data_IF_458852698903
#
_entry.id   IF_458852698903
#
_cell.length_a   1.000
_cell.length_b   1.000
_cell.length_c   1.000
_cell.angle_alpha   90.00
_cell.angle_beta   90.00
_cell.angle_gamma   90.00
#
_symmetry.space_group_name_H-M   'P 1'
#
loop_
_entity.id
_entity.type
_entity.pdbx_description
1 polymer ?
#
# COMPACT_ATOMS: atom_id res chain seq x y z
N UNK A 1 14.74 -2.27 -2.62
CA UNK A 1 13.81 -1.47 -3.80
C UNK A 1 14.88 -0.14 -3.93
N UNK A 2 14.87 0.60 -2.86
CA UNK A 2 15.97 2.11 -3.13
C UNK A 2 16.93 1.86 -3.88
N UNK A 3 18.07 1.35 -3.38
CA UNK A 3 19.39 0.88 -4.63
C UNK A 3 18.76 0.66 -5.53
N UNK A 4 17.86 0.02 -6.21
CA UNK A 4 17.68 -0.26 -7.81
C UNK A 4 17.14 0.90 -8.48
N UNK A 5 16.24 1.95 -7.44
CA UNK A 5 15.79 3.08 -8.25
C UNK A 5 16.73 3.70 -8.03
N UNK A 6 17.97 3.97 -7.17
CA UNK A 6 18.79 4.57 -7.60
C UNK A 6 19.77 4.49 -8.30
N UNK A 7 20.14 3.13 -8.93
CA UNK A 7 21.16 3.14 -9.71
C UNK A 7 20.19 3.24 -10.89
N UNK A 8 18.82 3.36 -11.54
CA UNK A 8 18.40 3.62 -12.62
C UNK A 8 18.42 5.05 -12.52
N UNK A 9 18.40 5.47 -12.31
CA UNK A 9 18.57 7.30 -12.05
C UNK A 9 19.88 7.77 -12.41
N UNK A 10 20.87 7.05 -11.11
CA UNK A 10 22.03 7.35 -11.57
C UNK A 10 23.05 7.31 -12.70
N UNK A 11 22.42 6.07 -13.58
CA UNK A 11 22.98 5.10 -14.82
C UNK A 11 21.57 5.64 -15.80
N UNK A 12 21.06 6.75 -15.26
CA UNK A 12 20.30 6.41 -16.82
C UNK A 12 20.44 7.18 -18.25
N UNK A 13 21.24 7.74 -17.93
CA UNK A 13 22.02 8.27 -19.19
C UNK A 13 22.54 7.13 -20.02
N UNK A 14 23.65 5.55 -19.46
CA UNK A 14 23.80 4.75 -19.74
C UNK A 14 22.89 3.68 -20.27
N UNK A 15 21.81 3.14 -19.21
CA UNK A 15 20.85 2.27 -19.47
C UNK A 15 19.60 2.66 -20.37
N UNK A 16 19.09 2.42 -21.15
CA UNK A 16 18.36 2.70 -22.33
C UNK A 16 16.66 2.86 -21.26
N UNK A 17 15.61 3.45 -21.07
CA UNK A 17 14.89 3.65 -20.28
C UNK A 17 14.14 2.96 -20.54
N UNK A 18 13.99 1.36 -20.99
CA UNK A 18 12.83 0.28 -20.62
C UNK A 18 13.76 -0.52 -19.99
N UNK A 19 15.37 -0.75 -20.31
CA UNK A 19 16.29 -1.42 -18.96
C UNK A 19 15.78 -1.33 -18.08
N UNK A 20 15.87 -0.03 -17.32
CA UNK A 20 15.80 1.06 -16.22
C UNK A 20 14.23 0.74 -15.61
N UNK A 21 12.91 0.67 -16.67
CA UNK A 21 11.69 0.11 -16.36
C UNK A 21 11.35 -1.41 -15.78
N UNK A 22 12.51 -2.28 -16.65
CA UNK A 22 12.38 -3.63 -16.16
C UNK A 22 13.01 -3.87 -15.20
N UNK A 23 14.37 -3.32 -14.41
CA UNK A 23 14.67 -2.94 -13.28
C UNK A 23 14.25 -2.56 -12.28
N UNK A 24 13.44 -1.58 -12.79
CA UNK A 24 12.65 -0.72 -10.94
C UNK A 24 11.07 -2.27 -10.80
N UNK A 25 10.83 -2.99 -11.85
CA UNK A 25 9.63 -3.36 -11.96
C UNK A 25 10.17 -4.38 -11.44
N UNK A 26 11.16 -5.27 -11.60
CA UNK A 26 11.73 -6.86 -10.71
C UNK A 26 11.86 -6.19 -9.56
N UNK A 27 12.55 -5.02 -8.94
CA UNK A 27 12.95 -4.74 -7.88
C UNK A 27 11.36 -4.93 -6.80
N UNK A 28 10.55 -4.05 -7.34
CA UNK A 28 9.37 -3.85 -6.92
C UNK A 28 8.76 -5.14 -6.80
N UNK A 29 8.40 -6.17 -7.55
CA UNK A 29 7.65 -7.56 -7.69
C UNK A 29 8.27 -7.78 -6.41
N UNK A 30 9.61 -8.41 -6.23
CA UNK A 30 10.64 -8.69 -5.25
C UNK A 30 9.89 -8.39 -3.80
N UNK A 31 9.93 -6.61 -3.87
CA UNK A 31 9.70 -6.03 -2.77
C UNK A 31 7.78 -6.25 -2.35
N UNK A 32 6.81 -6.91 -2.81
CA UNK A 32 6.06 -7.17 -2.87
C UNK A 32 6.16 -8.17 -2.62
N UNK A 33 6.43 -9.67 -2.85
CA UNK A 33 6.79 -10.65 -2.43
C UNK A 33 7.00 -11.32 -0.76
N UNK A 34 7.70 -10.14 -0.69
CA UNK A 34 8.66 -9.87 0.76
C UNK A 34 7.32 -9.56 1.87
N UNK A 35 7.34 -8.05 1.35
CA UNK A 35 6.01 -7.25 2.13
C UNK A 35 4.89 -8.73 2.22
N UNK A 36 4.44 -9.04 1.64
CA UNK A 36 2.67 -9.94 2.12
C UNK A 36 3.45 -10.97 3.32
N UNK A 37 4.64 -11.88 3.35
CA UNK A 37 4.81 -12.12 4.36
C UNK A 37 4.87 -11.64 5.74
N UNK A 38 5.10 -10.46 5.68
CA UNK A 38 5.71 -10.12 7.05
C UNK A 38 4.03 -8.92 7.38
N UNK A 39 3.65 -8.70 6.67
CA UNK A 39 2.07 -7.89 6.32
C UNK A 39 0.88 -8.32 7.07
N UNK A 40 0.53 -8.74 8.06
CA UNK A 40 -0.95 -9.36 8.51
C UNK A 40 -1.98 -8.73 8.61
N UNK A 41 -2.58 -8.18 7.18
CA UNK A 41 -3.95 -7.29 6.61
C UNK A 41 -5.13 -7.58 7.75
N UNK A 42 -4.90 -8.59 8.20
CA UNK A 42 -6.36 -9.19 9.45
C UNK A 42 -6.39 -8.75 10.74
N UNK A 43 -4.87 -8.11 11.28
CA UNK A 43 -4.48 -7.86 12.69
C UNK A 43 -4.09 -5.91 12.10
N UNK A 44 -4.28 -5.57 11.20
CA UNK A 44 -3.46 -4.16 11.44
C UNK A 44 -4.27 -3.21 12.44
N UNK A 45 -3.26 -2.90 13.84
CA UNK A 45 -3.41 -2.16 14.16
C UNK A 45 -2.99 -0.27 14.27
N UNK A 46 -3.56 0.72 14.38
CA UNK A 46 -2.93 1.74 14.34
C UNK A 46 -2.09 2.52 14.21
N UNK A 47 -0.60 1.73 14.59
CA UNK A 47 0.30 1.90 15.04
C UNK A 47 0.74 1.09 13.66
N UNK A 48 0.65 0.05 13.57
CA UNK A 48 1.30 -0.53 12.27
C UNK A 48 0.47 -0.07 10.92
N UNK A 49 -0.69 0.69 10.59
CA UNK A 49 -0.93 1.92 10.22
C UNK A 49 -0.03 2.91 10.06
N UNK A 50 0.59 3.09 10.63
CA UNK A 50 1.22 4.70 11.00
C UNK A 50 2.70 4.37 10.44
N UNK A 51 3.18 3.10 10.92
CA UNK A 51 4.60 2.80 10.45
C UNK A 51 4.80 2.43 8.69
N UNK A 52 3.25 1.95 8.33
CA UNK A 52 3.27 1.71 6.60
C UNK A 52 3.13 2.71 5.94
N UNK A 53 2.56 3.84 6.74
CA UNK A 53 2.45 5.37 5.95
C UNK A 53 1.25 5.53 5.60
N UNK A 54 0.10 5.00 6.40
CA UNK A 54 -1.18 5.26 5.89
C UNK A 54 -1.46 6.30 6.34
N UNK A 55 -2.53 6.99 5.80
CA UNK A 55 -3.26 8.28 6.29
C UNK A 55 -4.86 8.26 6.69
N UNK A 56 -4.93 8.90 7.89
CA UNK A 56 -6.07 9.07 8.36
C UNK A 56 -7.24 10.21 7.32
N UNK A 57 -7.85 9.86 6.75
CA UNK A 57 -8.81 10.44 5.96
C UNK A 57 -9.46 11.63 6.23
N UNK A 58 -10.13 11.15 7.28
CA UNK A 58 -11.22 12.71 7.87
C UNK A 58 -11.70 12.22 9.76
N UNK A 59 -12.24 13.03 10.26
CA UNK A 59 -12.53 12.35 11.73
C UNK A 59 -14.52 12.00 11.55
N UNK A 60 -14.56 12.60 10.25
CA UNK A 60 -15.80 11.99 10.16
C UNK A 60 -16.13 10.83 9.61
N UNK A 61 -14.88 9.88 8.46
CA UNK A 61 -15.19 9.27 8.19
C UNK A 61 -13.55 8.16 8.60
N UNK A 62 -13.18 7.88 9.38
CA UNK A 62 -11.60 7.55 10.23
C UNK A 62 -11.38 6.44 9.72
N UNK A 63 -11.07 6.78 8.54
CA UNK A 63 -10.77 5.27 7.36
C UNK A 63 -9.27 5.77 7.34
N UNK A 64 -8.18 4.83 7.55
CA UNK A 64 -6.57 4.87 6.97
C UNK A 64 -6.27 4.49 5.85
N UNK A 65 -6.66 5.72 4.79
CA UNK A 65 -6.21 5.40 3.49
C UNK A 65 -5.07 4.72 2.97
N UNK A 66 -4.64 3.81 1.92
CA UNK A 66 -3.85 2.72 2.16
C UNK A 66 -2.60 3.32 0.76
N UNK A 67 -2.01 3.22 1.06
CA UNK A 67 -0.57 3.95 0.26
C UNK A 67 -0.35 2.95 -0.90
N UNK A 68 -0.23 3.52 -2.01
CA UNK A 68 -0.05 3.10 -3.07
C UNK A 68 0.99 2.09 -3.28
N UNK A 69 1.76 2.20 -2.64
CA UNK A 69 3.18 1.30 -2.80
C UNK A 69 2.52 -0.39 -2.20
N UNK A 70 1.69 -0.52 -1.51
CA UNK A 70 0.76 -1.53 -0.88
C UNK A 70 -0.40 -2.25 -1.30
N UNK A 71 -0.62 -1.48 -2.86
CA UNK A 71 -1.68 -1.95 -3.56
C UNK A 71 -1.20 -3.52 -4.05
N UNK A 72 -0.27 -3.61 -4.61
CA UNK A 72 -0.36 -4.88 -4.95
C UNK A 72 -0.23 -6.14 -3.61
N UNK A 73 0.00 -5.74 -2.42
CA UNK A 73 -0.06 -6.14 -1.18
C UNK A 73 -1.19 -6.59 -0.78
N UNK A 74 -2.34 -5.80 -0.95
CA UNK A 74 -3.73 -6.02 -0.67
C UNK A 74 -3.87 -7.53 -0.89
N UNK A 75 -4.28 -8.29 0.03
CA UNK A 75 -5.14 -9.62 -0.28
C UNK A 75 -6.62 -9.52 -0.81
N UNK A 76 -6.86 -10.47 -1.66
CA UNK A 76 -8.20 -10.84 -1.90
C UNK A 76 -9.15 -10.91 -1.05
N UNK A 77 -10.34 -10.72 -1.10
CA UNK A 77 -11.18 -10.55 0.08
C UNK A 77 -11.41 -9.56 1.18
N UNK A 78 -10.51 -8.50 0.80
CA UNK A 78 -10.06 -7.41 1.75
C UNK A 78 -11.44 -6.45 1.95
N UNK A 79 -12.49 -6.08 2.83
CA UNK A 79 -12.94 -5.02 2.67
C UNK A 79 -12.52 -4.18 2.59
N UNK A 80 -12.47 -2.93 1.78
CA UNK A 80 -12.05 -1.36 1.79
C UNK A 80 -13.54 -0.61 2.01
N UNK A 81 -13.16 0.43 2.87
CA UNK A 81 -13.96 1.81 2.65
C UNK A 81 -13.34 2.80 1.44
N UNK A 82 -14.37 3.30 0.58
CA UNK A 82 -13.69 4.75 0.10
C UNK A 82 -13.89 5.84 0.59
N UNK A 83 -13.71 7.25 0.64
CA UNK A 83 -14.03 8.23 0.89
C UNK A 83 -14.86 8.71 0.70
N UNK A 84 -15.59 8.35 0.36
CA UNK A 84 -17.36 8.74 0.46
C UNK A 84 -18.33 7.67 1.00
N UNK A 85 -17.61 6.60 1.77
CA UNK A 85 -18.13 5.73 2.36
C UNK A 85 -18.59 4.20 2.24
N UNK A 86 -18.64 4.03 0.63
CA UNK A 86 -18.57 3.19 0.03
C UNK A 86 -17.80 1.66 0.46
N UNK A 87 -18.66 0.80 0.40
CA UNK A 87 -17.64 -0.42 1.03
C UNK A 87 -17.84 -1.21 -0.61
N UNK A 88 -16.50 -2.10 -0.60
CA UNK A 88 -16.06 -3.04 -1.82
C UNK A 88 -15.24 -4.14 -1.38
N UNK A 89 -15.23 -5.25 -2.27
CA UNK A 89 -14.41 -6.61 -1.90
C UNK A 89 -13.35 -6.35 -2.53
N UNK A 90 -12.02 -6.29 -2.37
CA UNK A 90 -10.71 -6.24 -2.86
C UNK A 90 -10.44 -7.16 -3.41
N UNK A 91 -10.36 -8.01 -4.96
CA UNK A 91 -10.14 -9.09 -4.88
C UNK A 91 -9.00 -9.30 -6.06
N UNK A 92 -8.92 -7.58 -7.12
CA UNK A 92 -8.07 -7.26 -7.92
C UNK A 92 -7.92 -5.64 -7.94
N UNK A 93 -7.09 -5.04 -8.62
CA UNK A 93 -7.34 -3.69 -8.65
C UNK A 93 -7.95 -3.09 -9.83
N UNK A 94 -8.81 -3.94 -10.40
CA UNK A 94 -10.11 -3.67 -11.22
C UNK A 94 -11.45 -3.59 -10.43
N UNK A 95 -11.09 -3.54 -9.63
CA UNK A 95 -12.54 -3.88 -8.66
C UNK A 95 -12.53 -2.27 -7.62
N UNK A 96 -11.20 -1.40 -8.17
CA UNK A 96 -11.44 -0.34 -7.75
C UNK A 96 -10.37 0.93 -8.25
N UNK A 97 -11.11 1.69 -8.12
CA UNK A 97 -10.18 3.14 -8.65
C UNK A 97 -9.02 3.25 -8.05
N UNK A 98 -7.99 3.42 -8.58
CA UNK A 98 -6.95 3.69 -8.18
C UNK A 98 -6.08 5.04 -8.19
N UNK A 99 -7.50 5.89 -7.75
CA UNK A 99 -7.43 7.26 -8.04
C UNK A 99 -6.55 7.52 -6.63
N UNK A 100 -5.60 8.59 -6.68
CA UNK A 100 -4.73 8.63 -5.13
C UNK A 100 -4.73 10.14 -5.01
N UNK A 101 -4.64 10.17 -3.20
CA UNK A 101 -4.98 11.64 -2.82
C UNK A 101 -3.66 11.27 -1.57
N UNK A 102 -2.76 12.75 -1.87
CA UNK A 102 -1.36 12.29 -1.19
C UNK A 102 -0.70 11.34 -1.09
N UNK A 103 -0.53 10.56 -1.96
CA UNK A 103 -0.03 9.18 -2.14
C UNK A 103 -0.51 7.51 -1.71
N UNK A 104 -1.83 7.63 -1.03
CA UNK A 104 -2.87 6.90 -0.56
C UNK A 104 -3.54 6.74 -1.67
N UNK A 105 -4.50 5.41 -2.13
CA UNK A 105 -5.35 5.38 -2.48
C UNK A 105 -6.27 6.26 -1.88
N UNK A 106 -7.39 6.50 -2.93
CA UNK A 106 -9.05 6.58 -2.20
C UNK A 106 -9.41 5.94 -1.20
N UNK A 107 -9.06 4.59 -0.81
CA UNK A 107 -9.93 3.62 0.02
C UNK A 107 -8.85 3.42 0.97
N UNK A 108 -9.61 2.88 2.11
CA UNK A 108 -8.66 3.01 3.10
C UNK A 108 -9.57 1.35 3.75
N UNK A 109 -8.75 1.39 5.40
CA UNK A 109 -9.57 -0.11 6.33
C UNK A 109 -9.60 0.41 7.72
N UNK A 110 -10.77 0.43 8.73
CA UNK A 110 -10.53 0.75 9.78
C UNK A 110 -9.78 -0.35 10.62
N UNK A 111 -8.38 0.23 11.13
CA UNK A 111 -7.53 -0.47 11.84
C UNK A 111 -8.38 -0.84 13.59
N UNK A 112 -7.71 -1.86 14.07
CA UNK A 112 -8.40 -2.72 14.89
C UNK A 112 -7.51 -1.82 16.31
N UNK A 113 -7.89 -1.52 17.50
CA UNK A 113 -7.40 -0.86 18.38
C UNK A 113 -6.44 -1.86 19.18
N UNK A 114 -5.53 -1.19 19.23
CA UNK A 114 -3.98 -2.15 19.85
C UNK A 114 -4.55 -2.97 20.64
N UNK A 115 -4.72 -4.19 20.90
CA UNK A 115 -5.06 -4.62 21.62
C UNK A 115 -3.78 -4.82 22.91
N UNK A 116 -4.60 -4.50 23.71
CA UNK A 116 -4.00 -3.73 25.41
C UNK A 116 -3.67 -5.37 25.73
N UNK A 117 -2.67 -6.01 25.66
CA UNK A 117 -1.79 -7.00 26.79
C UNK A 117 -1.73 -6.16 27.55
N UNK A 118 -2.78 -6.48 28.72
CA UNK A 118 -2.85 -6.78 29.83
C UNK A 118 -1.98 -7.76 30.12
N UNK A 119 -1.09 -8.18 30.91
CA UNK A 119 -0.54 -8.31 31.60
C UNK A 119 0.65 -8.26 32.64
#
# INVERSE_FOLDING_TARGET
MANRAAETVAYGDCWGAKFCQKEVKEAHDKMVEELRKHIDWSNLTVDDCKELRFNLWSDKLPIWLIPIWLLDVIPAGTELTSISGEKVVFNTKEDIDIDTRCGCLTYGIYPKAASNEAE
#
